data_IF_678398677934
#
_entry.id   IF_678398677934
#
_cell.length_a   1.000
_cell.length_b   1.000
_cell.length_c   1.000
_cell.angle_alpha   90.00
_cell.angle_beta   90.00
_cell.angle_gamma   90.00
#
_symmetry.space_group_name_H-M   'P 1'
#
loop_
_entity.id
_entity.type
_entity.pdbx_description
1 polymer ?
#
# COMPACT_ATOMS: atom_id res chain seq x y z
N UNK A 1 -9.92 8.85 -29.80
CA UNK A 1 -9.94 9.19 -28.04
C UNK A 1 -10.17 7.62 -27.28
N UNK A 2 -8.90 7.74 -26.97
CA UNK A 2 -9.12 6.60 -25.42
C UNK A 2 -9.62 7.36 -24.66
N UNK A 3 -11.32 6.90 -23.85
CA UNK A 3 -11.55 7.47 -22.75
C UNK A 3 -10.50 7.06 -21.77
N UNK A 4 -9.79 8.34 -21.25
CA UNK A 4 -9.31 7.75 -19.73
C UNK A 4 -10.68 7.75 -18.48
N UNK A 5 -10.78 7.09 -18.45
CA UNK A 5 -11.99 6.82 -17.39
C UNK A 5 -10.79 6.97 -16.28
N UNK A 6 -10.70 8.33 -16.05
CA UNK A 6 -10.52 8.84 -14.52
C UNK A 6 -11.48 8.86 -13.68
N UNK A 7 -12.53 7.66 -13.10
CA UNK A 7 -13.20 7.55 -12.54
C UNK A 7 -12.55 8.08 -11.03
N UNK A 8 -13.00 9.29 -10.47
CA UNK A 8 -13.11 9.61 -9.02
C UNK A 8 -13.59 8.20 -8.06
N UNK A 9 -12.37 7.45 -7.98
CA UNK A 9 -12.74 6.60 -7.41
C UNK A 9 -12.49 7.25 -6.26
N UNK A 10 -14.50 6.52 -5.39
CA UNK A 10 -14.69 6.87 -3.96
C UNK A 10 -13.41 5.26 -3.80
N UNK A 11 -12.15 6.38 -3.69
CA UNK A 11 -10.92 5.33 -3.34
C UNK A 11 -11.54 5.17 -1.72
N UNK A 12 -11.83 4.09 -1.43
CA UNK A 12 -11.68 3.40 0.22
C UNK A 12 -11.30 3.63 0.83
N UNK A 13 -10.41 4.99 1.40
CA UNK A 13 -9.72 6.04 2.35
C UNK A 13 -9.77 5.34 3.64
N UNK A 14 -11.07 4.35 4.24
CA UNK A 14 -10.86 3.37 5.38
C UNK A 14 -10.18 2.11 4.96
N UNK A 15 -10.61 1.86 3.90
CA UNK A 15 -9.24 0.59 3.68
C UNK A 15 -8.08 0.95 3.69
N UNK A 16 -7.58 1.68 3.11
CA UNK A 16 -6.12 2.48 2.88
C UNK A 16 -5.69 2.30 4.57
N UNK A 17 -6.79 3.43 5.43
CA UNK A 17 -6.74 4.12 6.52
C UNK A 17 -6.62 2.56 7.51
N UNK A 18 -7.08 1.52 7.09
CA UNK A 18 -6.96 0.51 8.12
C UNK A 18 -5.47 -0.10 8.00
N UNK A 19 -5.41 -0.51 7.05
CA UNK A 19 -4.11 -0.05 6.86
C UNK A 19 -2.96 0.14 7.26
N UNK A 20 -3.02 1.45 7.21
CA UNK A 20 -1.88 2.17 7.85
C UNK A 20 -1.99 2.20 8.99
N UNK A 21 -3.32 1.88 9.97
CA UNK A 21 -3.29 1.87 11.24
C UNK A 21 -2.63 0.45 11.66
N UNK A 22 -2.63 -0.66 11.28
CA UNK A 22 -2.05 -1.64 11.40
C UNK A 22 -0.78 -1.35 11.38
N UNK A 23 0.08 -0.75 9.76
CA UNK A 23 1.16 -0.40 9.93
C UNK A 23 1.96 0.10 10.88
N UNK A 24 1.09 1.19 11.12
CA UNK A 24 1.48 2.05 12.50
C UNK A 24 1.07 1.26 13.84
N UNK A 25 0.90 0.85 13.96
CA UNK A 25 0.56 -0.24 15.02
C UNK A 25 1.62 -1.13 14.90
N UNK A 26 2.33 -2.22 13.85
CA UNK A 26 3.17 -2.48 13.37
C UNK A 26 2.50 -4.05 13.96
N UNK A 27 1.50 -4.40 12.88
CA UNK A 27 0.41 -5.08 13.18
C UNK A 27 0.74 -5.67 11.97
N UNK A 28 0.63 -7.03 11.78
CA UNK A 28 0.91 -8.02 10.79
C UNK A 28 -0.35 -7.37 9.97
N UNK A 29 -0.58 -7.42 8.52
CA UNK A 29 -1.33 -7.38 7.79
C UNK A 29 -1.95 -8.39 6.98
N UNK A 30 -3.51 -8.71 6.89
CA UNK A 30 -3.87 -10.05 6.46
C UNK A 30 -3.35 -10.25 5.09
N UNK A 31 -3.33 -12.10 5.11
CA UNK A 31 -2.51 -12.41 4.27
C UNK A 31 -3.34 -12.28 2.61
N UNK A 32 -4.23 -11.69 2.53
CA UNK A 32 -4.79 -11.02 1.15
C UNK A 32 -4.38 -9.51 0.70
N UNK A 33 -3.57 -9.08 1.69
CA UNK A 33 -2.79 -8.01 1.36
C UNK A 33 -1.25 -8.43 0.68
N UNK A 34 -1.16 -9.58 0.39
CA UNK A 34 0.44 -10.17 -0.20
C UNK A 34 1.51 -9.23 -0.21
N UNK A 35 1.65 -8.91 1.25
CA UNK A 35 2.87 -8.11 1.94
C UNK A 35 4.01 -8.69 1.59
N UNK A 36 4.68 -8.32 0.30
CA UNK A 36 5.97 -8.86 0.02
C UNK A 36 6.98 -7.56 0.56
N UNK A 37 8.18 -7.92 0.64
CA UNK A 37 9.43 -6.98 0.55
C UNK A 37 9.44 -7.52 -1.24
N UNK A 38 9.88 -5.87 -1.59
CA UNK A 38 10.59 -6.00 -2.45
C UNK A 38 12.01 -6.31 -2.92
N UNK A 39 12.76 -7.33 -3.87
CA UNK A 39 13.31 -7.81 -4.21
C UNK A 39 14.52 -6.84 -5.19
N UNK A 40 15.67 -6.53 -4.39
CA UNK A 40 16.95 -5.81 -5.53
C UNK A 40 17.28 -4.69 -4.91
N UNK A 41 17.12 -2.79 -5.71
CA UNK A 41 17.45 -2.14 -5.19
C UNK A 41 16.30 -1.60 -4.21
N UNK A 42 15.65 -2.46 -4.25
CA UNK A 42 14.21 -2.39 -3.88
C UNK A 42 13.66 -2.84 -2.01
N UNK A 43 14.80 -3.49 -1.60
CA UNK A 43 15.21 -4.44 -0.51
C UNK A 43 14.46 -3.97 0.84
N UNK A 44 14.32 -2.43 0.66
CA UNK A 44 14.14 -1.82 2.07
C UNK A 44 12.33 -1.22 1.70
N UNK A 45 11.81 -1.93 0.49
CA UNK A 45 10.42 -1.49 0.16
C UNK A 45 9.45 -2.60 0.73
N UNK A 46 8.38 -2.50 0.65
CA UNK A 46 7.75 -3.16 0.95
C UNK A 46 6.37 -2.80 0.18
N UNK A 47 5.65 -4.08 -0.94
CA UNK A 47 4.54 -3.78 -1.15
C UNK A 47 3.20 -4.46 -0.66
N UNK A 48 1.38 -3.99 -0.53
CA UNK A 48 0.38 -4.70 0.00
C UNK A 48 -0.33 -4.17 -0.93
N UNK A 49 -1.26 -5.38 -1.77
CA UNK A 49 -2.18 -4.65 -2.54
C UNK A 49 -3.48 -4.46 -1.76
N UNK A 50 -4.08 -3.44 -1.59
CA UNK A 50 -4.97 -3.47 -1.02
C UNK A 50 -6.72 -3.43 -1.57
N UNK A 51 -6.28 -3.62 -2.91
CA UNK A 51 -7.43 -4.08 -3.70
C UNK A 51 -6.42 -4.75 -5.18
N UNK A 52 -7.49 -5.49 -5.71
CA UNK A 52 -6.79 -6.50 -7.10
C UNK A 52 -6.10 -5.29 -8.38
N UNK A 53 -6.75 -3.77 -8.28
CA UNK A 53 -6.44 -2.92 -9.01
C UNK A 53 -5.32 -1.72 -8.22
N UNK A 54 -5.19 -2.00 -6.97
CA UNK A 54 -4.52 -0.59 -6.12
C UNK A 54 -3.75 -1.33 -5.27
N UNK A 55 -2.11 -1.06 -5.39
CA UNK A 55 -0.86 -1.37 -4.68
C UNK A 55 -0.35 -0.31 -3.73
N UNK A 56 -0.39 -0.71 -2.39
CA UNK A 56 0.52 0.56 -1.58
C UNK A 56 2.26 -0.08 -1.12
N UNK A 57 2.92 1.38 -1.74
CA UNK A 57 4.27 0.99 -1.91
C UNK A 57 4.97 1.60 -0.22
N UNK A 58 5.34 0.62 0.26
CA UNK A 58 6.09 2.11 1.50
C UNK A 58 6.99 1.04 1.91
N UNK A 59 7.20 2.04 2.94
CA UNK A 59 9.07 1.57 4.07
C UNK A 59 9.08 2.38 5.09
N UNK A 60 9.22 1.79 6.21
CA UNK A 60 9.72 1.95 7.75
C UNK A 60 10.74 1.98 8.09
N UNK A 61 11.27 3.22 8.24
CA UNK A 61 12.71 4.00 8.58
C UNK A 61 12.52 4.01 9.77
N UNK A 62 13.13 3.92 10.94
CA UNK A 62 13.39 4.57 12.07
C UNK A 62 12.33 5.21 12.88
N UNK A 63 11.35 4.20 12.85
CA UNK A 63 9.93 4.70 13.30
C UNK A 63 8.63 5.36 12.64
N UNK A 64 9.65 5.31 11.13
CA UNK A 64 8.91 6.60 10.71
C UNK A 64 8.09 5.44 9.15
N UNK A 65 6.95 5.53 8.98
CA UNK A 65 6.35 4.97 7.79
C UNK A 65 6.00 6.12 6.52
N UNK A 66 6.52 5.41 6.20
CA UNK A 66 6.87 6.53 3.99
C UNK A 66 5.75 5.49 3.89
N UNK A 67 4.90 6.48 2.75
CA UNK A 67 3.68 5.78 1.67
C UNK A 67 4.16 6.68 0.69
N UNK A 68 4.59 5.82 -0.61
CA UNK A 68 4.51 6.06 -2.16
C UNK A 68 3.27 5.42 -2.71
N UNK A 69 2.50 6.50 -3.20
CA UNK A 69 1.17 6.39 -4.36
C UNK A 69 2.08 6.75 -5.25
N UNK A 70 1.95 5.48 -6.17
CA UNK A 70 1.95 5.89 -7.66
C UNK A 70 1.26 5.71 -9.10
#
# INVERSE_FOLDING_TARGET
>A
MKKSTTMKRHLDIELLNDIIRKLANDEQLPEKNKNHALVGNWTWHRKCNILPDWLLVYRIENDLLILALS
#
